data_IF_385256085563
#
_entry.id   IF_385256085563
#
_cell.length_a   1.000
_cell.length_b   1.000
_cell.length_c   1.000
_cell.angle_alpha   90.00
_cell.angle_beta   90.00
_cell.angle_gamma   90.00
#
_symmetry.space_group_name_H-M   'P 1'
#
loop_
_entity.id
_entity.type
_entity.pdbx_description
1 polymer ?
#
# COMPACT_ATOMS: atom_id res chain seq x y z
N UNK A 1 2.24 -5.82 7.76
CA UNK A 1 2.05 -6.12 6.04
C UNK A 1 0.88 -5.80 5.89
N UNK A 2 1.04 -4.82 4.86
CA UNK A 2 -0.26 -4.77 4.29
C UNK A 2 -0.63 -5.19 3.06
N UNK A 3 -2.11 -5.45 2.56
CA UNK A 3 -2.53 -5.77 1.22
C UNK A 3 -2.68 -5.07 0.33
N UNK A 4 -2.57 -5.42 -1.01
CA UNK A 4 -1.97 -4.31 -1.93
C UNK A 4 -2.25 -5.15 -3.01
N UNK A 5 -3.60 -4.11 -3.95
CA UNK A 5 -4.37 -4.28 -4.86
C UNK A 5 -3.58 -4.30 -6.50
N UNK A 6 -3.16 -5.24 -6.72
CA UNK A 6 -2.12 -5.15 -8.19
C UNK A 6 -3.30 -4.45 -8.89
N UNK A 7 -4.54 -4.59 -9.09
CA UNK A 7 -5.38 -3.75 -10.38
C UNK A 7 -4.87 -2.35 -10.42
N UNK A 8 -4.62 -1.93 -9.39
CA UNK A 8 -4.41 -0.32 -8.95
C UNK A 8 -3.19 -0.05 -9.96
N UNK A 9 -2.02 -0.88 -10.15
CA UNK A 9 -1.16 -0.21 -10.87
C UNK A 9 -1.07 -1.09 -12.26
N UNK A 10 -1.02 -0.17 -12.98
CA UNK A 10 -0.43 -1.05 -14.76
C UNK A 10 0.43 -1.63 -14.85
N UNK A 11 0.70 -3.19 -15.39
CA UNK A 11 1.45 -3.84 -15.73
C UNK A 11 2.79 -3.04 -16.41
N UNK A 12 3.88 -3.13 -16.02
CA UNK A 12 4.94 -2.76 -16.63
C UNK A 12 5.29 -3.32 -18.17
N UNK A 13 5.64 -2.38 -18.96
CA UNK A 13 5.53 -2.63 -20.61
C UNK A 13 6.44 -3.96 -20.96
N UNK A 14 7.84 -3.27 -20.02
CA UNK A 14 8.80 -4.50 -20.07
C UNK A 14 8.95 -5.76 -19.82
N UNK A 15 7.64 -5.94 -18.95
CA UNK A 15 7.15 -7.44 -18.92
C UNK A 15 6.24 -7.84 -20.02
N UNK A 16 5.64 -7.36 -21.21
CA UNK A 16 4.61 -7.19 -21.85
C UNK A 16 4.63 -7.20 -23.36
N UNK A 17 6.26 -5.82 -23.44
CA UNK A 17 6.85 -6.12 -24.71
C UNK A 17 7.38 -6.89 -25.51
N UNK A 18 6.88 -7.36 -26.57
CA UNK A 18 7.18 -8.20 -27.52
C UNK A 18 8.51 -7.52 -28.24
N UNK A 19 9.82 -8.62 -28.42
CA UNK A 19 10.80 -8.33 -29.02
C UNK A 19 10.36 -8.00 -30.46
N UNK A 20 11.26 -7.08 -30.78
CA UNK A 20 10.53 -6.35 -32.49
C UNK A 20 11.66 -7.00 -33.33
N UNK A 21 12.73 -7.88 -33.05
CA UNK A 21 13.73 -8.48 -34.36
C UNK A 21 14.59 -10.00 -33.37
N UNK A 22 15.45 -10.27 -34.15
CA UNK A 22 15.71 -11.68 -33.54
C UNK A 22 14.99 -12.79 -33.55
N UNK A 23 15.43 -14.19 -33.03
CA UNK A 23 15.00 -15.15 -33.04
C UNK A 23 13.71 -15.76 -32.35
N UNK A 24 13.60 -14.41 -30.94
CA UNK A 24 12.61 -13.87 -30.54
C UNK A 24 11.16 -12.79 -30.60
N UNK A 25 11.50 -12.87 -32.28
CA UNK A 25 10.47 -11.45 -32.70
C UNK A 25 9.17 -12.24 -31.93
N UNK A 26 8.16 -11.26 -31.75
CA UNK A 26 7.12 -11.32 -31.49
C UNK A 26 6.55 -12.25 -30.38
N UNK A 27 7.59 -12.19 -29.22
CA UNK A 27 7.49 -13.45 -28.16
C UNK A 27 7.67 -11.87 -27.28
N UNK A 28 7.59 -11.98 -25.72
CA UNK A 28 7.43 -11.37 -24.50
C UNK A 28 8.44 -12.23 -23.97
N UNK A 29 9.52 -12.07 -22.61
CA UNK A 29 10.33 -12.55 -22.20
C UNK A 29 10.06 -13.47 -21.66
N UNK A 30 8.67 -13.83 -20.84
CA UNK A 30 7.87 -15.19 -19.87
C UNK A 30 7.63 -15.95 -21.45
N UNK A 31 6.84 -15.83 -22.39
CA UNK A 31 6.56 -16.90 -23.57
C UNK A 31 8.31 -17.39 -23.91
N UNK A 32 9.11 -16.77 -23.96
CA UNK A 32 10.73 -17.15 -24.15
C UNK A 32 10.91 -17.91 -23.19
N UNK A 33 10.86 -17.85 -22.07
CA UNK A 33 11.49 -18.40 -20.91
C UNK A 33 10.39 -19.90 -20.66
N UNK A 34 9.06 -19.84 -20.86
CA UNK A 34 8.16 -20.93 -21.33
C UNK A 34 8.63 -21.84 -22.09
N UNK A 35 8.93 -21.16 -23.72
CA UNK A 35 9.41 -22.50 -24.12
C UNK A 35 10.95 -22.85 -24.10
N UNK A 36 11.95 -21.95 -23.73
CA UNK A 36 13.31 -22.72 -23.24
C UNK A 36 13.14 -23.30 -22.06
N UNK A 37 12.41 -23.25 -21.09
CA UNK A 37 12.10 -24.44 -19.58
C UNK A 37 11.13 -25.53 -20.57
N UNK A 38 10.34 -25.62 -21.08
CA UNK A 38 9.63 -26.94 -21.58
C UNK A 38 10.57 -27.69 -22.15
N UNK A 39 11.37 -27.22 -23.19
CA UNK A 39 12.60 -27.79 -24.25
C UNK A 39 13.57 -28.43 -23.01
N UNK A 40 13.85 -27.86 -21.99
CA UNK A 40 14.83 -27.88 -20.82
C UNK A 40 13.82 -29.41 -19.96
N UNK A 41 12.84 -29.53 -19.61
CA UNK A 41 12.34 -30.56 -18.89
C UNK A 41 12.44 -32.39 -19.91
N UNK A 42 12.27 -31.65 -21.86
CA UNK A 42 12.50 -33.07 -22.24
C UNK A 42 13.87 -33.24 -22.43
N UNK A 43 14.77 -32.69 -21.83
CA UNK A 43 16.24 -32.95 -22.06
C UNK A 43 16.80 -33.75 -20.84
N UNK A 44 16.76 -35.01 -21.03
CA UNK A 44 16.96 -36.46 -19.98
C UNK A 44 18.76 -35.94 -19.66
N UNK A 45 19.35 -34.64 -19.76
CA UNK A 45 20.67 -34.97 -19.44
C UNK A 45 21.08 -34.92 -17.87
N UNK A 46 21.61 -35.84 -17.09
CA UNK A 46 21.83 -35.77 -15.82
C UNK A 46 22.10 -34.69 -15.45
N UNK A 47 21.86 -34.06 -14.15
CA UNK A 47 22.24 -32.77 -13.46
C UNK A 47 22.80 -31.50 -13.85
N UNK A 48 22.09 -31.47 -15.32
CA UNK A 48 21.14 -30.00 -16.11
C UNK A 48 20.78 -29.19 -15.13
N UNK A 49 20.93 -28.15 -15.43
CA UNK A 49 20.39 -26.59 -14.39
C UNK A 49 20.01 -26.08 -15.86
N UNK A 50 18.66 -25.26 -15.47
CA UNK A 50 17.87 -24.38 -16.64
C UNK A 50 19.01 -23.02 -16.41
N UNK A 51 18.84 -22.69 -17.79
CA UNK A 51 20.37 -21.47 -17.50
C UNK A 51 19.31 -20.24 -18.29
N UNK A 52 18.63 -19.11 -17.79
CA UNK A 52 18.10 -17.95 -18.65
C UNK A 52 18.68 -16.82 -18.42
N UNK A 53 19.07 -16.13 -19.01
CA UNK A 53 19.30 -14.50 -19.17
C UNK A 53 18.41 -13.60 -18.38
N UNK A 54 17.74 -13.51 -17.02
CA UNK A 54 16.14 -12.65 -16.85
C UNK A 54 16.51 -11.79 -16.83
N UNK A 55 15.71 -10.63 -17.61
CA UNK A 55 16.20 -9.35 -17.88
C UNK A 55 15.20 -8.31 -17.50
N UNK A 56 13.69 -8.95 -18.01
CA UNK A 56 12.50 -7.93 -18.00
C UNK A 56 11.94 -7.31 -16.43
N UNK A 57 12.16 -8.63 -15.92
CA UNK A 57 11.72 -8.02 -14.39
C UNK A 57 12.71 -7.17 -13.43
N UNK A 58 13.76 -6.72 -13.83
CA UNK A 58 15.02 -5.71 -13.56
C UNK A 58 14.73 -4.55 -13.80
N UNK A 59 14.61 -3.95 -15.16
CA UNK A 59 13.43 -2.69 -15.81
C UNK A 59 13.22 -1.98 -14.46
N UNK A 60 13.54 -0.40 -15.47
CA UNK A 60 12.99 0.41 -14.30
C UNK A 60 11.42 1.00 -14.08
N UNK A 61 11.14 0.49 -15.17
CA UNK A 61 9.62 0.34 -15.26
C UNK A 61 8.54 -0.44 -14.41
N UNK A 62 9.25 -1.74 -13.98
CA UNK A 62 8.54 -2.52 -12.88
C UNK A 62 8.96 -2.09 -11.60
N UNK A 63 10.25 -1.42 -11.34
CA UNK A 63 10.66 -1.34 -10.27
C UNK A 63 10.03 0.02 -9.75
N UNK A 64 9.25 1.11 -10.54
CA UNK A 64 8.51 2.15 -10.46
C UNK A 64 7.24 1.76 -10.24
N UNK A 65 6.61 0.59 -11.13
CA UNK A 65 5.37 0.31 -10.48
C UNK A 65 5.41 -0.37 -8.99
N UNK A 66 6.14 -1.50 -8.56
CA UNK A 66 6.20 -1.87 -7.63
C UNK A 66 6.41 -1.07 -6.05
N UNK A 67 6.99 0.08 -6.45
CA UNK A 67 7.36 1.09 -5.78
C UNK A 67 6.34 1.73 -5.24
N UNK A 68 4.95 2.35 -6.77
CA UNK A 68 4.21 2.44 -6.34
C UNK A 68 2.84 1.79 -6.01
N UNK A 69 2.85 0.21 -6.50
CA UNK A 69 2.10 -0.47 -5.48
C UNK A 69 2.47 -0.46 -3.84
N UNK A 70 3.63 -0.52 -3.57
CA UNK A 70 3.58 -0.55 -2.13
C UNK A 70 4.04 0.53 -1.07
N UNK A 71 3.86 1.69 -1.84
CA UNK A 71 4.10 3.19 -1.61
C UNK A 71 5.57 3.29 -0.94
N UNK A 72 6.56 2.42 -1.67
CA UNK A 72 8.10 2.58 -1.19
C UNK A 72 8.11 1.60 -0.36
N UNK A 73 7.63 1.14 0.31
CA UNK A 73 7.60 0.39 1.38
C UNK A 73 8.63 -1.51 1.17
N UNK A 74 8.66 -2.63 2.29
CA UNK A 74 8.97 -3.67 1.70
C UNK A 74 7.54 -4.32 1.88
N UNK A 75 7.25 -4.87 0.65
CA UNK A 75 6.26 -5.88 0.69
C UNK A 75 5.57 -6.97 2.04
N UNK A 76 6.83 -7.17 2.73
CA UNK A 76 6.96 -7.92 4.13
C UNK A 76 6.80 -7.06 5.25
N UNK A 77 7.44 -6.50 5.44
CA UNK A 77 7.93 -5.69 6.84
C UNK A 77 7.38 -4.16 7.05
N UNK A 78 6.83 -3.87 6.04
CA UNK A 78 6.49 -2.47 5.41
C UNK A 78 7.52 -1.30 6.28
N UNK A 79 8.95 -1.82 6.11
CA UNK A 79 9.78 -0.71 6.50
C UNK A 79 10.52 0.01 4.86
N UNK A 80 10.23 0.97 5.28
CA UNK A 80 10.46 2.53 4.08
C UNK A 80 12.08 2.26 3.51
N UNK A 81 12.50 1.41 2.37
CA UNK A 81 14.12 1.45 1.61
C UNK A 81 14.34 2.66 0.91
N UNK A 82 13.23 3.32 0.01
CA UNK A 82 13.46 3.80 -0.53
C UNK A 82 14.34 5.19 -0.76
N UNK A 83 14.77 5.66 0.52
CA UNK A 83 15.75 6.80 0.80
C UNK A 83 16.98 5.67 1.08
N UNK A 84 17.34 5.07 1.49
CA UNK A 84 18.43 4.05 2.47
C UNK A 84 19.24 2.36 1.52
N UNK A 85 18.23 2.55 1.16
CA UNK A 85 19.03 0.60 -0.11
C UNK A 85 18.33 0.87 -1.59
N UNK A 86 19.13 0.37 -2.08
CA UNK A 86 18.03 -0.42 -3.37
C UNK A 86 17.36 -1.32 -3.53
N UNK A 87 16.03 -1.15 -4.05
CA UNK A 87 15.25 -2.37 -3.80
C UNK A 87 15.20 -3.52 -4.25
N UNK A 88 15.11 -4.91 -4.12
CA UNK A 88 15.26 -5.95 -4.70
C UNK A 88 14.01 -6.14 -5.22
N UNK A 89 13.58 -6.49 -6.32
CA UNK A 89 12.34 -7.28 -7.31
C UNK A 89 12.62 -8.35 -7.02
N UNK A 90 11.67 -8.72 -5.83
CA UNK A 90 11.56 -10.24 -5.68
C UNK A 90 10.59 -11.36 -6.17
N UNK A 91 11.13 -12.46 -6.14
CA UNK A 91 9.69 -13.57 -6.88
C UNK A 91 9.35 -14.30 -5.87
N UNK A 92 7.97 -14.28 -5.42
CA UNK A 92 7.25 -14.57 -5.12
C UNK A 92 7.76 -16.38 -4.88
N UNK A 93 7.41 -16.66 -5.81
CA UNK A 93 8.00 -18.07 -6.02
C UNK A 93 9.32 -17.82 -6.58
N UNK A 94 10.23 -18.07 -5.71
CA UNK A 94 11.51 -18.49 -6.88
C UNK A 94 11.84 -18.88 -7.89
N UNK A 95 12.45 -17.63 -9.15
CA UNK A 95 12.95 -18.58 -10.30
C UNK A 95 13.92 -19.49 -10.29
N UNK A 96 15.04 -19.42 -9.47
CA UNK A 96 16.38 -19.84 -9.62
C UNK A 96 16.32 -21.12 -8.52
N UNK A 97 15.21 -22.05 -8.12
CA UNK A 97 15.30 -23.24 -7.04
C UNK A 97 14.38 -22.65 -5.68
N UNK A 98 13.68 -23.71 -5.32
CA UNK A 98 13.02 -24.11 -3.91
C UNK A 98 14.09 -24.36 -3.04
N UNK A 99 14.50 -24.22 -1.63
CA UNK A 99 14.89 -24.82 -0.68
C UNK A 99 13.71 -26.23 -0.24
N UNK A 100 13.93 -27.22 -0.50
CA UNK A 100 13.25 -28.39 0.36
C UNK A 100 14.15 -29.35 1.06
N UNK A 101 13.72 -29.63 2.03
CA UNK A 101 14.60 -30.64 3.17
C UNK A 101 14.59 -31.79 2.65
N UNK A 102 15.32 -32.90 2.77
CA UNK A 102 15.58 -33.88 1.42
C UNK A 102 15.50 -34.66 2.71
N UNK A 103 15.71 -36.13 2.13
CA UNK A 103 15.74 -37.56 2.98
C UNK A 103 16.38 -37.67 4.02
N UNK A 104 17.70 -37.01 3.75
CA UNK A 104 18.88 -37.08 4.72
C UNK A 104 18.25 -36.32 5.63
N UNK A 105 17.93 -34.89 5.80
CA UNK A 105 17.57 -33.99 6.48
C UNK A 105 17.99 -33.29 6.28
N UNK A 106 18.64 -32.58 5.33
CA UNK A 106 19.31 -31.86 4.65
C UNK A 106 18.96 -30.42 3.45
N UNK A 107 18.70 -29.23 3.91
CA UNK A 107 18.56 -28.54 2.54
C UNK A 107 19.10 -28.44 1.19
N UNK A 108 18.12 -28.95 0.06
CA UNK A 108 18.57 -29.29 -1.34
C UNK A 108 17.73 -27.72 -2.05
N UNK A 109 18.63 -27.73 -3.26
CA UNK A 109 17.90 -26.96 -4.24
C UNK A 109 17.23 -27.45 -5.04
N UNK A 110 15.70 -27.84 -4.70
CA UNK A 110 14.71 -28.20 -6.01
C UNK A 110 14.70 -27.15 -7.05
N UNK A 111 14.32 -27.74 -7.99
CA UNK A 111 13.79 -26.77 -9.66
C UNK A 111 12.74 -25.48 -8.96
N UNK A 112 13.07 -24.66 -10.08
CA UNK A 112 12.45 -23.34 -9.37
C UNK A 112 11.31 -23.03 -9.85
N UNK A 113 10.74 -21.93 -10.07
CA UNK A 113 9.61 -21.66 -11.31
C UNK A 113 10.12 -20.31 -12.38
N UNK A 114 11.09 -20.86 -12.79
CA UNK A 114 11.76 -19.77 -13.97
C UNK A 114 10.10 -19.35 -14.66
N UNK A 115 9.36 -19.58 -15.11
CA UNK A 115 8.35 -19.43 -16.31
C UNK A 115 7.23 -18.50 -15.77
N UNK A 116 7.66 -18.09 -14.13
CA UNK A 116 6.95 -17.07 -13.74
C UNK A 116 8.25 -15.72 -13.35
N UNK A 117 8.86 -15.69 -13.83
CA UNK A 117 10.45 -14.75 -13.31
C UNK A 117 10.31 -13.48 -14.03
N UNK A 118 9.35 -13.13 -15.42
CA UNK A 118 8.70 -12.48 -15.90
C UNK A 118 7.45 -12.05 -15.52
N UNK A 119 6.64 -13.02 -14.82
CA UNK A 119 5.29 -12.55 -14.47
C UNK A 119 5.07 -11.96 -13.22
N UNK A 120 4.24 -10.89 -13.83
CA UNK A 120 3.66 -9.48 -12.64
C UNK A 120 3.51 -9.76 -11.89
N UNK A 121 2.55 -10.61 -11.28
CA UNK A 121 1.71 -11.52 -10.26
C UNK A 121 2.77 -12.08 -9.18
N UNK A 122 3.85 -12.73 -10.06
CA UNK A 122 5.12 -13.25 -8.85
C UNK A 122 6.00 -12.02 -8.56
N UNK A 123 6.06 -10.81 -8.68
CA UNK A 123 6.86 -9.74 -8.32
C UNK A 123 6.67 -8.92 -7.09
N UNK A 124 7.45 -8.57 -6.12
CA UNK A 124 7.17 -7.94 -5.22
C UNK A 124 8.10 -7.11 -5.12
N UNK A 125 8.16 -5.82 -4.32
CA UNK A 125 9.60 -4.85 -3.48
C UNK A 125 9.88 -5.59 -2.46
N UNK A 126 10.65 -5.82 -2.26
CA UNK A 126 11.36 -5.99 -1.38
C UNK A 126 12.33 -5.13 -0.79
N UNK A 127 12.72 -5.28 0.77
CA UNK A 127 13.91 -5.17 1.65
C UNK A 127 15.35 -5.95 1.53
N UNK A 128 16.19 -5.78 1.40
CA UNK A 128 17.63 -6.69 1.57
C UNK A 128 17.12 -8.15 2.60
N UNK A 129 16.87 -7.27 3.74
CA UNK A 129 16.55 -8.11 5.12
C UNK A 129 15.77 -9.59 4.63
N UNK A 130 14.73 -8.92 4.65
CA UNK A 130 13.34 -9.65 4.12
C UNK A 130 13.75 -10.86 2.73
N UNK A 131 14.61 -10.45 2.12
CA UNK A 131 14.93 -11.09 0.37
C UNK A 131 16.17 -11.56 0.95
N UNK A 132 17.20 -11.64 1.11
CA UNK A 132 18.16 -12.40 1.08
C UNK A 132 18.57 -13.24 2.45
N UNK A 133 19.32 -14.24 2.08
CA UNK A 133 19.45 -14.89 3.84
C UNK A 133 20.67 -14.38 4.66
N UNK A 134 20.13 -13.79 5.87
CA UNK A 134 21.31 -13.08 6.95
C UNK A 134 21.01 -13.65 7.72
N UNK A 135 22.34 -13.66 8.86
CA UNK A 135 21.71 -14.24 10.38
C UNK A 135 21.03 -13.00 10.82
N UNK A 136 19.88 -13.32 11.71
CA UNK A 136 19.45 -12.61 12.22
C UNK A 136 18.77 -12.98 13.56
N UNK A 137 18.85 -11.89 14.58
CA UNK A 137 18.22 -12.35 16.26
C UNK A 137 17.19 -12.17 16.26
N UNK A 138 16.21 -13.48 16.46
CA UNK A 138 14.94 -13.07 16.49
C UNK A 138 14.48 -13.25 18.22
N UNK A 139 13.85 -11.96 18.17
CA UNK A 139 13.43 -10.96 19.54
C UNK A 139 12.38 -11.66 20.12
N UNK A 140 11.85 -12.99 19.73
CA UNK A 140 10.66 -13.48 20.43
C UNK A 140 11.36 -14.89 20.77
N UNK A 141 11.66 -15.51 20.10
CA UNK A 141 12.93 -16.65 20.48
C UNK A 141 14.18 -16.62 21.09
N UNK A 142 14.79 -15.20 20.95
CA UNK A 142 16.25 -15.21 21.70
C UNK A 142 17.32 -15.70 20.43
N UNK A 143 16.85 -16.55 19.80
CA UNK A 143 18.03 -17.20 19.18
C UNK A 143 18.59 -16.41 17.82
N UNK A 144 19.72 -16.27 17.37
CA UNK A 144 20.10 -16.19 16.21
C UNK A 144 19.86 -17.05 15.18
N UNK A 145 19.36 -17.04 13.70
CA UNK A 145 18.96 -17.55 12.91
C UNK A 145 19.16 -17.18 11.60
N UNK A 146 19.62 -18.14 10.66
CA UNK A 146 19.46 -17.47 8.91
C UNK A 146 18.35 -17.55 8.51
N UNK A 147 17.62 -16.32 8.50
CA UNK A 147 16.23 -16.42 8.10
C UNK A 147 16.34 -15.28 7.08
N UNK A 148 15.36 -14.61 6.46
CA UNK A 148 15.18 -14.17 4.87
C UNK A 148 14.67 -15.33 3.50
N UNK A 149 13.97 -14.59 2.83
CA UNK A 149 13.25 -15.60 1.83
C UNK A 149 14.06 -16.48 1.33
N UNK A 150 14.49 -15.83 0.43
CA UNK A 150 15.76 -16.16 -0.58
C UNK A 150 14.53 -17.30 -1.55
N UNK A 151 15.17 -18.95 -1.31
CA UNK A 151 14.65 -19.79 -1.64
C UNK A 151 13.88 -20.59 -0.97
N UNK A 152 13.36 -20.27 0.08
CA UNK A 152 12.05 -20.77 1.00
C UNK A 152 11.08 -20.60 0.32
N UNK A 153 10.43 -21.33 -0.28
CA UNK A 153 8.99 -21.89 -0.26
C UNK A 153 7.88 -22.65 -0.12
N UNK A 154 7.58 -22.89 1.37
CA UNK A 154 7.06 -23.93 1.76
C UNK A 154 5.80 -24.44 1.55
N UNK A 155 4.94 -25.45 1.15
CA UNK A 155 3.84 -25.45 0.26
C UNK A 155 3.42 -26.79 1.33
N UNK A 156 1.83 -26.62 1.53
CA UNK A 156 1.63 -28.42 2.12
C UNK A 156 1.40 -29.30 0.84
N UNK A 157 1.41 -29.07 -0.53
CA UNK A 157 0.86 -29.98 -1.38
C UNK A 157 1.88 -29.78 -2.24
N UNK A 158 1.19 -30.44 -3.54
CA UNK A 158 2.49 -30.63 -4.50
C UNK A 158 2.44 -29.16 -5.17
N UNK A 159 3.61 -28.88 -5.68
CA UNK A 159 4.17 -27.35 -6.28
C UNK A 159 3.88 -27.19 -7.72
N UNK A 160 3.09 -26.10 -8.13
CA UNK A 160 3.21 -25.36 -9.22
C UNK A 160 3.51 -26.59 -10.29
N UNK A 161 3.15 -26.65 -11.49
CA UNK A 161 4.10 -27.26 -12.49
C UNK A 161 3.25 -26.04 -13.91
N UNK A 162 4.88 -26.41 -14.44
CA UNK A 162 4.85 -25.10 -15.27
C UNK A 162 3.58 -25.51 -16.74
N UNK A 163 2.87 -24.11 -16.99
CA UNK A 163 2.25 -24.13 -18.20
C UNK A 163 2.66 -24.86 -19.36
N UNK A 164 1.79 -25.35 -19.75
CA UNK A 164 2.02 -25.98 -21.40
C UNK A 164 2.36 -24.67 -22.28
N UNK A 165 3.24 -25.09 -23.30
CA UNK A 165 3.74 -23.65 -24.12
C UNK A 165 2.34 -23.05 -24.86
N UNK A 166 2.08 -21.75 -25.01
CA UNK A 166 0.61 -21.87 -25.54
C UNK A 166 -0.87 -21.38 -24.56
N UNK A 167 -0.72 -22.06 -24.01
CA UNK A 167 -1.68 -22.05 -22.27
C UNK A 167 -2.14 -20.71 -22.47
N UNK A 168 -3.34 -20.38 -22.03
CA UNK A 168 -3.77 -18.77 -21.99
C UNK A 168 -3.99 -18.81 -20.12
N UNK A 169 -4.11 -20.08 -19.37
CA UNK A 169 -4.09 -20.01 -18.39
C UNK A 169 -2.75 -20.51 -17.22
N UNK A 170 -2.40 -19.62 -15.93
CA UNK A 170 -1.55 -19.99 -15.22
C UNK A 170 -2.50 -21.11 -14.53
N UNK A 171 -1.46 -22.51 -13.91
CA UNK A 171 -1.97 -23.07 -13.15
C UNK A 171 -1.85 -23.11 -11.87
N UNK A 172 -2.88 -23.14 -10.67
CA UNK A 172 -3.49 -22.37 -9.47
C UNK A 172 -2.14 -23.32 -8.50
N UNK A 173 -1.91 -22.92 -7.75
CA UNK A 173 -1.53 -23.06 -6.59
C UNK A 173 -1.88 -22.71 -5.37
N UNK A 174 -3.19 -23.59 -4.63
CA UNK A 174 -3.73 -22.87 -3.29
C UNK A 174 -2.67 -22.97 -2.13
N UNK A 175 -1.64 -23.87 -1.77
CA UNK A 175 -1.05 -24.35 -0.87
C UNK A 175 0.11 -23.49 -0.24
N UNK A 176 0.55 -22.49 -1.04
CA UNK A 176 1.43 -21.72 -0.16
C UNK A 176 1.33 -21.42 1.19
N UNK A 177 2.29 -21.61 2.20
CA UNK A 177 2.65 -21.45 3.36
C UNK A 177 2.90 -20.18 3.81
N UNK A 178 3.24 -19.31 2.90
CA UNK A 178 3.84 -17.68 3.08
C UNK A 178 2.41 -16.72 2.61
N UNK A 179 2.30 -15.50 2.99
CA UNK A 179 1.83 -14.63 3.13
C UNK A 179 2.41 -13.70 1.79
N UNK A 180 1.45 -13.95 0.07
CA UNK A 180 1.51 -12.97 -0.67
C UNK A 180 0.40 -11.34 -0.17
N UNK A 181 0.97 -10.65 0.27
CA UNK A 181 -0.11 -9.72 0.23
C UNK A 181 -0.32 -8.97 -0.98
N UNK A 182 -0.94 -9.74 -1.95
CA UNK A 182 -1.30 -8.98 -3.42
C UNK A 182 -2.85 -10.04 -3.42
N UNK A 183 -2.57 -10.86 -2.74
CA UNK A 183 -3.50 -12.26 -2.77
C UNK A 183 -4.47 -12.57 -1.19
N UNK A 184 -3.57 -12.62 -0.36
CA UNK A 184 -4.19 -12.62 1.07
C UNK A 184 -4.11 -11.78 1.87
N UNK A 185 -4.69 -12.03 3.05
CA UNK A 185 -5.35 -10.44 3.50
C UNK A 185 -4.64 -10.85 5.12
N UNK A 186 -3.20 -10.33 5.08
CA UNK A 186 -2.40 -10.08 5.69
C UNK A 186 -3.15 -10.02 7.62
N UNK A 187 -3.70 -8.84 7.82
CA UNK A 187 -4.58 -9.08 8.99
C UNK A 187 -5.50 -10.34 9.49
N UNK A 188 -5.62 -11.04 8.38
CA UNK A 188 -6.41 -12.57 9.50
C UNK A 188 -5.14 -13.84 9.44
N UNK A 189 -3.90 -13.27 9.43
CA UNK A 189 -3.07 -14.28 10.00
C UNK A 189 -1.83 -13.45 10.59
N UNK A 190 -1.64 -12.22 10.58
CA UNK A 190 -0.65 -11.78 11.62
C UNK A 190 -0.94 -10.72 12.65
N UNK A 191 -0.75 -10.53 13.84
CA UNK A 191 -1.39 -9.77 15.10
C UNK A 191 0.07 -9.22 15.46
N UNK A 192 -0.03 -7.92 15.67
CA UNK A 192 0.99 -7.14 16.81
C UNK A 192 0.85 -6.89 18.01
N UNK A 193 2.05 -7.39 18.33
CA UNK A 193 1.61 -7.00 19.99
C UNK A 193 2.76 -5.58 20.32
N UNK A 194 1.83 -4.74 21.62
CA UNK A 194 2.21 -3.34 22.02
C UNK A 194 3.64 -3.50 22.07
N UNK A 195 4.47 -4.60 22.17
CA UNK A 195 6.26 -4.31 22.38
C UNK A 195 6.89 -4.42 20.63
N UNK A 196 6.14 -4.20 19.94
CA UNK A 196 6.58 -4.58 18.73
C UNK A 196 7.00 -6.03 18.08
N UNK A 197 6.76 -7.00 18.87
CA UNK A 197 6.38 -8.49 18.21
C UNK A 197 4.90 -8.71 16.73
N UNK A 198 5.60 -9.09 16.39
CA UNK A 198 4.52 -10.02 15.50
C UNK A 198 4.16 -11.40 15.90
N UNK A 199 2.71 -11.79 15.99
CA UNK A 199 2.30 -12.90 16.21
C UNK A 199 1.33 -13.82 15.37
N UNK A 200 1.25 -15.04 15.40
CA UNK A 200 0.03 -15.64 14.47
C UNK A 200 -0.50 -16.52 15.26
N UNK A 201 -1.72 -17.22 14.78
CA UNK A 201 -2.56 -17.97 15.00
C UNK A 201 -2.72 -19.04 13.81
N UNK A 202 -2.65 -18.60 12.79
CA UNK A 202 -2.25 -19.38 11.69
C UNK A 202 -0.65 -20.04 10.83
N UNK A 203 -0.85 -21.42 10.41
CA UNK A 203 0.45 -21.76 9.98
C UNK A 203 0.92 -21.02 9.02
N UNK A 204 -0.01 -20.47 8.07
CA UNK A 204 0.49 -19.26 6.99
C UNK A 204 1.31 -18.22 7.69
N UNK A 205 1.04 -17.81 8.70
CA UNK A 205 1.48 -16.60 9.47
C UNK A 205 2.41 -17.04 10.16
N UNK A 206 2.82 -17.83 10.93
CA UNK A 206 3.65 -18.49 11.75
C UNK A 206 5.07 -18.72 10.87
N UNK A 207 5.04 -19.01 9.16
CA UNK A 207 5.63 -19.65 7.93
C UNK A 207 6.67 -17.98 7.63
N UNK A 208 5.61 -17.05 7.60
CA UNK A 208 5.65 -15.54 7.14
C UNK A 208 6.67 -15.08 8.32
N UNK A 209 6.30 -15.26 9.47
CA UNK A 209 7.16 -14.58 10.26
C UNK A 209 7.85 -14.71 10.24
N UNK A 210 8.77 -16.48 10.25
CA UNK A 210 10.22 -16.67 10.25
C UNK A 210 11.05 -16.61 9.11
N UNK A 211 9.91 -17.03 7.70
CA UNK A 211 10.50 -16.21 6.61
C UNK A 211 11.17 -15.36 6.25
N UNK A 212 10.07 -14.24 6.43
CA UNK A 212 10.47 -13.21 5.91
C UNK A 212 11.23 -12.41 7.51
N UNK A 213 11.45 -12.65 8.77
CA UNK A 213 12.20 -12.43 9.58
C UNK A 213 11.44 -11.73 10.01
N UNK A 214 9.96 -11.54 10.40
CA UNK A 214 9.62 -10.30 11.01
C UNK A 214 9.92 -10.34 12.21
N UNK A 215 10.17 -10.97 13.34
CA UNK A 215 10.74 -10.55 14.69
C UNK A 215 12.12 -10.49 14.71
N UNK A 216 12.94 -9.77 13.43
CA UNK A 216 14.26 -9.55 13.36
C UNK A 216 14.65 -7.92 14.73
N UNK A 217 15.62 -8.12 15.76
CA UNK A 217 15.56 -7.17 16.34
C UNK A 217 15.32 -5.98 16.34
N UNK A 218 16.11 -5.36 15.09
CA UNK A 218 15.92 -3.97 14.53
C UNK A 218 14.47 -3.51 14.23
N UNK A 219 13.69 -4.64 14.06
CA UNK A 219 11.99 -4.02 13.42
C UNK A 219 11.47 -4.24 14.38
N UNK A 220 11.88 -5.41 15.38
CA UNK A 220 10.52 -4.89 16.57
C UNK A 220 11.08 -3.80 17.59
N UNK A 221 12.44 -3.01 17.19
CA UNK A 221 12.76 -2.14 18.07
C UNK A 221 12.01 -0.89 17.60
N UNK A 222 12.02 -0.74 16.20
CA UNK A 222 11.58 0.20 15.47
C UNK A 222 9.91 0.02 15.92
N UNK A 223 9.38 -0.92 15.46
CA UNK A 223 7.69 -1.30 15.83
C UNK A 223 7.43 -0.97 17.17
N UNK A 224 8.14 -0.92 17.91
CA UNK A 224 8.17 -0.44 19.26
C UNK A 224 8.38 1.41 19.82
N UNK A 225 9.00 1.45 18.78
CA UNK A 225 8.88 3.14 18.52
C UNK A 225 7.79 3.56 18.70
N UNK A 226 7.26 3.12 17.26
CA UNK A 226 5.84 3.69 17.12
C UNK A 226 4.82 3.28 17.81
N UNK A 227 4.52 1.75 18.36
CA UNK A 227 3.61 1.89 19.39
C UNK A 227 3.85 2.95 20.58
N UNK A 228 5.17 2.77 21.20
CA UNK A 228 5.26 4.18 22.13
C UNK A 228 4.61 5.12 21.83
N UNK A 229 4.58 6.08 20.76
CA UNK A 229 4.22 7.06 19.80
C UNK A 229 2.84 6.68 19.88
N UNK A 230 2.01 5.14 19.52
CA UNK A 230 0.79 5.42 19.59
C UNK A 230 -0.06 5.96 20.69
N UNK A 231 0.74 4.90 21.91
CA UNK A 231 0.04 5.30 23.16
C UNK A 231 0.38 6.53 24.06
N UNK A 232 1.25 7.12 23.50
CA UNK A 232 1.54 8.56 24.07
C UNK A 232 0.63 9.59 23.92
N UNK A 233 0.34 9.18 22.28
CA UNK A 233 -0.76 9.96 21.47
C UNK A 233 -1.93 9.89 22.11
N UNK A 234 -2.49 8.61 22.30
CA UNK A 234 -3.73 8.19 22.66
C UNK A 234 -4.44 8.97 23.89
N UNK A 235 -2.86 8.70 25.09
CA UNK A 235 -3.01 9.40 26.58
C UNK A 235 -3.35 10.70 26.46
N UNK A 236 -2.25 11.58 25.52
CA UNK A 236 -2.90 12.89 25.28
C UNK A 236 -4.50 13.06 24.86
N UNK A 237 -4.97 12.40 24.24
CA UNK A 237 -6.29 12.59 23.67
C UNK A 237 -7.30 12.44 24.76
N UNK A 238 -6.99 11.39 25.83
CA UNK A 238 -7.67 10.98 26.70
C UNK A 238 -7.96 12.46 28.02
N UNK A 239 -6.43 12.71 28.36
CA UNK A 239 -6.11 13.89 29.02
C UNK A 239 -6.99 14.92 28.68
N UNK A 240 -6.80 15.11 27.59
CA UNK A 240 -7.40 16.35 26.47
C UNK A 240 -9.19 16.52 26.99
N UNK A 241 -8.94 15.33 26.37
CA UNK A 241 -10.89 15.15 26.06
C UNK A 241 -11.30 15.06 27.41
N UNK A 242 -11.09 14.46 28.92
CA UNK A 242 -11.32 14.89 29.95
C UNK A 242 -11.43 16.27 30.32
N UNK A 243 -10.38 17.38 30.11
CA UNK A 243 -10.14 18.21 30.44
C UNK A 243 -11.55 19.41 29.79
N UNK A 244 -11.69 19.03 28.38
CA UNK A 244 -12.69 19.65 27.98
C UNK A 244 -14.23 19.33 28.17
N UNK A 245 -14.38 17.81 28.43
CA UNK A 245 -15.55 17.58 29.16
C UNK A 245 -15.77 18.10 30.47
N UNK A 246 -14.89 18.32 31.22
CA UNK A 246 -15.05 19.29 32.69
C UNK A 246 -15.53 20.48 32.74
N UNK A 247 -16.24 20.65 34.03
CA UNK A 247 -16.41 22.12 34.52
C UNK A 247 -15.43 22.55 35.26
N UNK A 248 -15.77 23.85 35.05
CA UNK A 248 -14.57 24.84 35.39
C UNK A 248 -13.76 25.42 34.05
N UNK A 249 -13.53 25.48 33.10
CA UNK A 249 -13.23 26.00 31.97
C UNK A 249 -14.10 27.01 31.08
N UNK A 250 -13.52 28.06 30.73
CA UNK A 250 -14.05 29.08 30.02
C UNK A 250 -14.08 28.84 28.74
N UNK A 251 -15.28 29.07 27.45
CA UNK A 251 -15.73 28.47 26.41
C UNK A 251 -14.53 28.98 25.19
N UNK A 252 -13.96 29.65 25.55
CA UNK A 252 -12.81 30.09 24.53
C UNK A 252 -11.73 29.17 24.78
N UNK A 253 -11.19 28.69 25.92
CA UNK A 253 -9.85 27.98 26.60
C UNK A 253 -10.50 26.35 25.82
N UNK A 254 -12.00 26.48 25.85
CA UNK A 254 -12.56 24.57 25.65
C UNK A 254 -12.53 24.69 24.31
N UNK A 255 -12.72 25.83 23.63
CA UNK A 255 -12.82 25.56 21.91
C UNK A 255 -10.79 25.34 21.34
N UNK A 256 -10.21 26.23 21.89
CA UNK A 256 -8.98 25.87 21.74
C UNK A 256 -8.19 24.56 22.28
N UNK A 257 -8.80 23.25 23.21
CA UNK A 257 -8.58 22.13 23.93
C UNK A 257 -9.03 21.72 22.77
N UNK A 258 -10.43 21.52 22.13
CA UNK A 258 -11.13 21.27 21.15
C UNK A 258 -10.55 21.07 20.14
N UNK A 259 -9.73 22.20 19.41
CA UNK A 259 -8.84 21.86 18.38
C UNK A 259 -7.25 21.47 18.39
N UNK A 260 -6.98 21.37 19.62
CA UNK A 260 -5.68 20.49 20.34
C UNK A 260 -6.39 19.09 20.03
N UNK A 261 -7.01 18.58 20.23
CA UNK A 261 -7.35 17.00 20.57
C UNK A 261 -7.54 16.67 19.32
N UNK A 262 -8.57 17.91 18.20
CA UNK A 262 -8.38 17.72 16.89
C UNK A 262 -7.14 17.17 16.29
N UNK A 263 -6.63 17.95 16.44
CA UNK A 263 -4.77 18.17 16.17
C UNK A 263 -4.57 16.72 16.42
N UNK A 264 -4.05 16.03 17.58
CA UNK A 264 -3.79 14.89 18.00
C UNK A 264 -4.18 13.58 17.78
N UNK A 265 -5.57 13.58 17.11
CA UNK A 265 -6.03 12.64 16.52
C UNK A 265 -6.03 12.74 15.11
N UNK A 266 -5.52 13.60 14.22
CA UNK A 266 -5.14 13.81 13.06
C UNK A 266 -3.77 13.11 12.94
N UNK A 267 -2.64 13.69 13.81
CA UNK A 267 -1.69 13.55 14.09
C UNK A 267 -1.61 11.78 14.17
N UNK A 268 -2.52 10.83 15.52
CA UNK A 268 -2.77 9.82 15.42
C UNK A 268 -3.13 8.64 14.22
N UNK A 269 -3.97 9.27 13.45
CA UNK A 269 -4.73 8.92 12.47
C UNK A 269 -3.64 8.66 11.06
N UNK A 270 -2.58 9.95 10.88
CA UNK A 270 -1.15 9.84 10.20
C UNK A 270 -1.01 8.56 10.53
N UNK A 271 -0.43 8.26 11.39
CA UNK A 271 0.33 7.16 11.81
C UNK A 271 0.13 5.37 11.03
N UNK A 272 -1.79 5.91 11.38
CA UNK A 272 -1.94 4.60 10.08
C UNK A 272 -2.55 4.49 8.98
N UNK A 273 -1.83 5.61 8.27
CA UNK A 273 -2.13 5.80 6.56
C UNK A 273 -1.02 4.60 6.17
N UNK A 274 -1.79 4.08 4.94
CA UNK A 274 -1.38 3.21 4.22
C UNK A 274 0.35 3.39 3.63
N UNK A 275 0.67 4.49 3.60
CA UNK A 275 2.19 5.19 2.81
C UNK A 275 2.97 5.30 4.28
N UNK A 276 2.65 4.93 5.38
CA UNK A 276 3.87 4.84 6.64
C UNK A 276 4.44 4.16 6.91
N UNK A 277 5.52 3.50 7.30
CA UNK A 277 6.06 2.64 7.82
C UNK A 277 5.18 1.27 8.71
N UNK A 278 5.10 0.80 8.84
CA UNK A 278 4.59 -0.33 9.84
C UNK A 278 2.74 0.05 10.09
N UNK A 279 2.34 0.70 9.00
CA UNK A 279 1.09 1.32 8.48
C UNK A 279 0.46 -0.01 9.48
N UNK A 280 -0.12 -1.42 8.62
CA UNK A 280 -0.76 -2.37 10.06
C UNK A 280 -0.90 -2.62 11.33
N UNK A 281 0.42 -2.14 11.90
CA UNK A 281 0.33 -2.20 13.01
C UNK A 281 -0.25 -1.04 14.07
N UNK A 282 0.35 0.19 13.28
CA UNK A 282 -0.81 1.61 13.81
C UNK A 282 -1.79 1.11 13.63
N UNK A 283 -2.65 0.84 12.56
CA UNK A 283 -4.07 0.47 12.16
C UNK A 283 -4.70 0.14 13.63
N UNK A 284 -3.98 -1.44 13.75
CA UNK A 284 -4.26 -2.24 14.37
C UNK A 284 -4.21 -1.96 16.15
N UNK A 285 -3.32 -1.11 16.80
CA UNK A 285 -3.19 -1.08 17.75
C UNK A 285 -4.11 0.61 18.09
N UNK A 286 -4.05 1.35 17.09
CA UNK A 286 -5.32 2.16 17.29
C UNK A 286 -6.70 1.53 17.54
N UNK A 287 -7.17 0.43 16.40
CA UNK A 287 -7.92 -0.26 16.43
C UNK A 287 -8.53 -0.57 17.93
N UNK A 288 -7.50 -1.40 18.48
CA UNK A 288 -7.78 -1.99 19.94
C UNK A 288 -7.67 -1.34 20.98
N UNK A 289 -7.29 0.01 21.13
CA UNK A 289 -6.73 0.69 22.23
C UNK A 289 -7.43 1.93 21.98
N UNK A 290 -8.31 2.50 21.35
CA UNK A 290 -8.76 3.47 21.02
C UNK A 290 -10.62 3.48 20.77
N UNK A 291 -11.41 4.43 21.20
CA UNK A 291 -12.79 3.92 21.24
C UNK A 291 -12.88 4.93 19.34
N UNK A 292 -11.83 5.32 18.89
CA UNK A 292 -11.76 5.86 17.29
C UNK A 292 -11.80 4.99 16.24
N UNK A 293 -13.22 4.20 16.18
CA UNK A 293 -13.14 3.18 14.98
C UNK A 293 -12.32 3.25 14.23
N UNK A 294 -11.29 3.23 13.65
CA UNK A 294 -10.64 3.66 12.12
C UNK A 294 -11.82 3.08 11.05
N UNK A 295 -12.73 3.73 10.64
CA UNK A 295 -13.46 3.40 9.21
C UNK A 295 -13.37 3.07 8.48
N UNK A 296 -13.03 1.92 7.88
CA UNK A 296 -12.73 1.75 6.61
C UNK A 296 -12.20 2.55 5.66
N UNK A 297 -11.09 3.04 5.01
CA UNK A 297 -11.30 4.26 4.09
C UNK A 297 -11.99 3.57 3.13
N UNK A 298 -12.93 4.23 2.63
CA UNK A 298 -14.18 4.08 1.94
C UNK A 298 -13.39 3.41 0.62
N UNK A 299 -13.56 2.49 -0.32
CA UNK A 299 -13.05 2.49 -1.65
C UNK A 299 -13.73 3.33 -2.40
N UNK A 300 -12.96 4.07 -2.83
CA UNK A 300 -13.84 5.17 -4.24
C UNK A 300 -14.47 3.91 -5.24
N UNK A 301 -16.00 4.81 -5.68
CA UNK A 301 -16.35 3.80 -6.35
C UNK A 301 -15.62 3.43 -8.04
N UNK A 302 -15.80 2.49 -8.65
CA UNK A 302 -14.97 2.24 -9.93
C UNK A 302 -14.79 2.99 -11.03
N UNK A 303 -15.95 3.38 -11.20
CA UNK A 303 -16.07 5.11 -12.18
C UNK A 303 -15.30 6.23 -11.89
N UNK A 304 -15.32 6.41 -10.69
CA UNK A 304 -14.90 7.79 -10.03
C UNK A 304 -12.91 7.38 -10.03
N UNK A 305 -12.62 6.02 -9.71
CA UNK A 305 -11.30 6.10 -9.68
C UNK A 305 -10.79 5.40 -11.36
N UNK A 306 -11.81 5.39 -11.68
CA UNK A 306 -11.49 5.09 -13.78
C UNK A 306 -11.07 6.45 -14.60
N UNK A 307 -12.19 7.24 -13.94
CA UNK A 307 -12.25 8.75 -14.18
C UNK A 307 -10.78 9.53 -13.56
N UNK A 308 -10.38 9.64 -12.36
CA UNK A 308 -9.13 9.98 -11.75
C UNK A 308 -8.14 9.72 -12.70
N UNK A 309 -8.06 8.34 -12.89
CA UNK A 309 -6.83 8.17 -13.37
C UNK A 309 -6.75 8.81 -14.91
N UNK A 310 -7.58 9.49 -15.49
CA UNK A 310 -7.54 10.01 -17.16
C UNK A 310 -7.07 11.39 -16.22
N UNK A 311 -6.73 12.15 -15.07
CA UNK A 311 -6.38 12.80 -14.73
C UNK A 311 -4.90 13.28 -14.76
N UNK A 312 -4.33 11.75 -15.10
CA UNK A 312 -3.04 11.35 -14.63
C UNK A 312 -1.87 11.64 -15.89
N UNK A 313 -2.22 12.26 -16.97
CA UNK A 313 -1.73 12.49 -17.97
C UNK A 313 -0.46 13.61 -17.99
N UNK A 314 -0.36 14.02 -16.94
CA UNK A 314 0.80 15.44 -16.13
C UNK A 314 1.02 15.70 -15.18
N UNK A 315 1.79 14.23 -13.92
CA UNK A 315 1.47 14.58 -12.94
C UNK A 315 0.52 14.89 -12.10
N UNK A 316 -0.29 14.64 -11.39
CA UNK A 316 -0.92 14.69 -10.16
C UNK A 316 -1.86 13.54 -9.77
N UNK A 317 -1.51 12.39 -10.74
CA UNK A 317 -2.30 10.69 -10.02
C UNK A 317 -2.50 10.76 -8.70
N UNK A 318 -1.32 10.58 -7.89
CA UNK A 318 -1.42 10.54 -6.62
C UNK A 318 -2.18 11.41 -5.51
N UNK A 319 -1.85 12.62 -5.69
CA UNK A 319 -2.75 13.53 -5.43
C UNK A 319 -4.73 13.63 -5.30
N UNK A 320 -4.93 13.54 -6.34
CA UNK A 320 -6.17 13.54 -6.88
C UNK A 320 -6.86 12.37 -5.94
N UNK A 321 -6.04 11.01 -6.06
CA UNK A 321 -6.64 9.89 -5.39
C UNK A 321 -6.92 10.26 -3.62
N UNK A 322 -5.48 10.75 -3.55
CA UNK A 322 -5.99 11.48 -1.68
C UNK A 322 -6.58 11.90 -1.34
N UNK A 323 -7.18 13.07 -2.35
CA UNK A 323 -7.90 13.78 -1.80
C UNK A 323 -9.28 13.11 -1.82
N UNK A 324 -9.98 12.12 -3.41
CA UNK A 324 -10.75 11.53 -3.47
C UNK A 324 -11.18 10.81 -1.99
N UNK A 325 -10.37 9.91 -1.59
CA UNK A 325 -10.04 9.43 -0.63
C UNK A 325 -10.48 9.93 0.67
N UNK A 326 -10.09 11.05 0.90
CA UNK A 326 -10.39 12.02 2.18
C UNK A 326 -11.34 12.50 2.05
N UNK A 327 -12.29 13.04 0.91
CA UNK A 327 -13.40 13.60 0.69
C UNK A 327 -14.78 12.77 1.29
N UNK A 328 -13.98 10.78 0.28
CA UNK A 328 -15.04 10.01 0.64
C UNK A 328 -15.19 9.83 2.49
N UNK A 329 -13.94 9.78 2.88
CA UNK A 329 -14.19 9.91 4.33
C UNK A 329 -14.80 10.57 4.74
N UNK A 330 -14.70 11.92 4.46
CA UNK A 330 -15.34 13.02 5.17
C UNK A 330 -17.05 13.08 4.85
N UNK A 331 -17.44 12.12 3.99
CA UNK A 331 -18.54 11.75 3.77
C UNK A 331 -19.44 12.35 2.73
N UNK A 332 -18.24 13.38 1.85
CA UNK A 332 -18.74 13.81 0.70
C UNK A 332 -19.23 12.39 -0.49
N UNK A 333 -20.29 12.35 -0.87
CA UNK A 333 -20.72 11.52 -1.83
C UNK A 333 -20.26 12.15 -3.73
N UNK A 334 -19.76 11.24 -4.29
CA UNK A 334 -19.00 11.32 -5.55
C UNK A 334 -20.34 11.37 -6.72
N UNK A 335 -20.41 12.41 -7.49
CA UNK A 335 -21.41 11.97 -8.19
C UNK A 335 -20.31 12.50 -9.68
N UNK A 336 -20.61 11.64 -11.06
CA UNK A 336 -19.77 11.80 -12.29
C UNK A 336 -20.48 12.72 -13.10
N UNK A 337 -21.10 13.39 -13.73
CA UNK A 337 -21.54 13.96 -14.68
C UNK A 337 -21.33 13.22 -15.91
N UNK A 338 -21.93 12.70 -17.04
CA UNK A 338 -22.03 12.11 -18.22
C UNK A 338 -20.82 12.64 -19.20
N UNK A 339 -20.52 14.09 -19.18
CA UNK A 339 -19.99 14.70 -20.20
C UNK A 339 -19.06 15.89 -19.37
N UNK A 340 -18.32 15.52 -18.30
CA UNK A 340 -17.72 16.25 -17.61
C UNK A 340 -16.22 16.15 -17.25
N UNK A 341 -15.24 16.83 -16.78
CA UNK A 341 -13.99 17.26 -16.67
C UNK A 341 -13.78 16.87 -15.41
N UNK A 342 -14.86 16.86 -14.43
CA UNK A 342 -14.42 16.84 -13.27
C UNK A 342 -15.30 15.59 -12.27
N UNK A 343 -15.43 15.38 -11.46
CA UNK A 343 -15.90 14.78 -10.03
C UNK A 343 -16.53 15.58 -9.11
N UNK A 344 -17.56 15.60 -9.06
CA UNK A 344 -18.75 16.83 -8.56
C UNK A 344 -19.07 15.89 -6.72
N UNK A 345 -18.29 16.29 -5.89
CA UNK A 345 -18.23 15.45 -4.86
C UNK A 345 -19.44 16.66 -3.68
N UNK A 346 -20.48 15.99 -3.10
CA UNK A 346 -21.50 16.93 -2.38
C UNK A 346 -21.68 15.57 -0.75
N UNK A 347 -21.70 16.72 -0.01
CA UNK A 347 -21.22 16.51 1.71
C UNK A 347 -23.33 17.19 2.08
N UNK A 348 -24.24 16.26 2.78
CA UNK A 348 -25.00 17.18 3.28
C UNK A 348 -24.90 17.10 4.74
N UNK A 349 -24.67 17.90 5.28
CA UNK A 349 -24.63 18.36 7.05
C UNK A 349 -26.09 18.91 7.23
N UNK A 350 -26.11 18.79 8.68
CA UNK A 350 -27.63 19.17 9.24
C UNK A 350 -28.22 20.71 8.90
N UNK A 351 -27.55 21.40 8.69
CA UNK A 351 -27.15 22.99 8.46
C UNK A 351 -27.07 23.08 6.77
N UNK A 352 -26.21 23.09 6.03
CA UNK A 352 -26.01 23.45 4.90
C UNK A 352 -25.92 21.96 3.71
N UNK A 353 -25.26 21.84 2.75
CA UNK A 353 -24.85 21.16 1.41
C UNK A 353 -23.86 21.87 1.46
N UNK A 354 -22.35 21.19 1.02
CA UNK A 354 -21.34 21.79 0.28
C UNK A 354 -21.35 20.87 -1.07
N UNK A 355 -20.74 21.67 -1.87
CA UNK A 355 -20.53 20.64 -3.06
C UNK A 355 -19.21 21.50 -3.61
N UNK A 356 -18.03 20.72 -3.91
CA UNK A 356 -16.92 20.81 -4.73
C UNK A 356 -16.65 19.93 -5.94
N UNK A 357 -15.52 20.46 -6.39
CA UNK A 357 -15.70 19.82 -8.03
C UNK A 357 -14.01 19.69 -7.72
N UNK A 358 -13.72 18.13 -7.87
CA UNK A 358 -12.23 17.56 -8.10
C UNK A 358 -12.16 17.96 -9.79
N UNK A 359 -11.11 18.42 -10.14
CA UNK A 359 -10.46 18.46 -11.64
C UNK A 359 -8.81 18.26 -11.73
N UNK A 360 -8.28 18.23 -12.74
CA UNK A 360 -6.88 18.05 -13.01
C UNK A 360 -6.36 19.25 -12.20
N UNK A 361 -6.48 20.01 -12.05
CA UNK A 361 -5.79 21.25 -11.12
C UNK A 361 -6.13 21.55 -9.96
N UNK A 362 -6.87 21.03 -9.19
CA UNK A 362 -7.48 21.68 -8.15
C UNK A 362 -9.30 21.00 -7.68
N UNK A 363 -8.90 21.61 -6.45
CA UNK A 363 -10.43 21.57 -5.86
C UNK A 363 -10.62 23.16 -6.36
N UNK A 364 -12.68 22.93 -6.55
CA UNK A 364 -13.26 24.02 -7.07
C UNK A 364 -14.33 24.44 -6.17
N UNK A 365 -14.57 25.50 -5.56
CA UNK A 365 -16.10 25.59 -5.27
C UNK A 365 -16.81 26.72 -6.15
N UNK A 366 -17.89 26.92 -7.14
CA UNK A 366 -18.49 27.48 -7.45
C UNK A 366 -19.92 28.16 -7.12
N UNK A 367 -20.18 27.48 -5.63
CA UNK A 367 -21.45 28.03 -5.59
C UNK A 367 -21.75 29.18 -4.59
N UNK A 368 -22.43 30.03 -4.99
CA UNK A 368 -22.91 31.52 -4.73
C UNK A 368 -22.70 31.76 -3.31
N UNK A 369 -23.14 30.54 -2.77
CA UNK A 369 -23.25 30.50 -1.10
C UNK A 369 -22.14 30.20 -0.39
N UNK A 370 -21.37 29.87 -1.03
CA UNK A 370 -19.91 29.19 -0.61
C UNK A 370 -18.63 29.77 -1.05
N UNK A 371 -19.25 30.53 -1.93
CA UNK A 371 -18.21 31.66 -2.35
C UNK A 371 -17.49 32.22 -1.48
N UNK A 372 -17.99 32.77 -0.19
CA UNK A 372 -17.71 33.87 0.82
C UNK A 372 -16.61 33.28 1.88
N UNK A 373 -17.43 32.21 2.18
CA UNK A 373 -16.57 31.13 2.93
C UNK A 373 -15.16 30.62 2.42
N UNK A 374 -15.45 29.81 1.27
CA UNK A 374 -14.32 29.69 0.17
C UNK A 374 -12.96 30.54 0.03
N UNK A 375 -13.37 31.30 -0.09
CA UNK A 375 -12.26 32.69 -0.71
C UNK A 375 -11.37 33.60 0.77
N UNK A 376 -12.15 32.76 2.15
CA UNK A 376 -11.63 33.31 3.17
C UNK A 376 -10.86 32.02 3.77
N UNK A 377 -10.58 30.93 3.14
CA UNK A 377 -9.44 30.28 3.78
C UNK A 377 -7.91 29.95 3.17
N UNK A 378 -7.37 29.69 3.62
CA UNK A 378 -5.61 29.48 3.23
C UNK A 378 -5.66 28.94 1.78
N UNK A 379 -4.77 29.17 1.06
CA UNK A 379 -4.66 29.18 -0.46
C UNK A 379 -5.81 28.85 -1.20
N UNK A 380 -6.69 29.73 -1.21
CA UNK A 380 -7.54 30.11 -2.40
C UNK A 380 -7.02 31.08 -3.38
N UNK A 381 -7.09 30.64 -4.17
CA UNK A 381 -7.25 31.13 -5.73
C UNK A 381 -8.29 31.83 -6.34
N UNK A 382 -8.84 32.91 -6.17
CA UNK A 382 -10.13 33.63 -6.58
C UNK A 382 -9.84 34.00 -7.95
N UNK A 383 -10.66 33.09 -8.61
CA UNK A 383 -10.95 33.62 -10.01
C UNK A 383 -12.26 34.36 -10.17
N UNK A 384 -11.99 35.61 -10.96
CA UNK A 384 -13.06 36.66 -11.23
C UNK A 384 -13.40 36.64 -12.54
N UNK A 385 -14.14 35.09 -12.80
CA UNK A 385 -14.64 34.45 -14.00
C UNK A 385 -16.24 35.13 -13.93
N UNK A 386 -16.91 34.79 -14.95
CA UNK A 386 -18.16 34.73 -14.72
C UNK A 386 -18.65 33.15 -15.15
N UNK A 387 -19.43 32.74 -14.02
CA UNK A 387 -19.56 32.72 -12.56
C UNK A 387 -18.11 33.02 -12.25
N UNK A 388 -18.24 33.49 -10.76
CA UNK A 388 -16.58 33.52 -9.78
C UNK A 388 -16.54 32.64 -9.31
N UNK A 389 -15.57 31.72 -8.69
CA UNK A 389 -15.11 30.83 -8.37
C UNK A 389 -13.79 30.86 -7.56
N UNK A 390 -13.97 29.70 -6.37
CA UNK A 390 -12.28 29.62 -5.83
C UNK A 390 -11.39 28.36 -5.92
N UNK A 391 -10.43 28.12 -6.39
CA UNK A 391 -10.11 27.17 -6.43
C UNK A 391 -8.45 26.89 -5.36
N UNK A 392 -8.40 25.78 -5.12
CA UNK A 392 -7.04 25.17 -4.48
C UNK A 392 -6.62 24.20 -5.11
N UNK A 393 -5.22 25.06 -5.54
CA UNK A 393 -4.45 24.51 -6.34
C UNK A 393 -3.50 22.85 -6.36
N UNK A 394 -3.21 22.14 -7.07
CA UNK A 394 -2.41 20.94 -5.99
C UNK A 394 -0.88 21.39 -6.59
N UNK A 395 0.13 22.04 -6.98
CA UNK A 395 1.16 22.46 -6.89
C UNK A 395 1.50 22.22 -5.51
N UNK A 396 2.82 21.84 -5.35
CA UNK A 396 3.77 20.64 -4.62
C UNK A 396 3.87 21.55 -2.90
N UNK A 397 3.34 22.65 -2.43
CA UNK A 397 3.30 23.93 -1.52
C UNK A 397 2.19 23.51 -0.72
N UNK A 398 1.03 23.29 -1.78
CA UNK A 398 -0.63 23.22 -1.29
C UNK A 398 -1.42 22.44 -1.16
N UNK A 399 -1.15 21.16 -0.78
CA UNK A 399 -2.09 19.91 -0.56
C UNK A 399 -2.64 20.12 0.42
N UNK A 400 -1.78 20.58 1.78
CA UNK A 400 -2.54 20.53 2.87
C UNK A 400 -3.55 21.37 3.16
N UNK A 401 -3.19 22.32 2.01
CA UNK A 401 -4.34 23.75 2.25
C UNK A 401 -5.83 23.17 1.35
N UNK A 402 -5.55 22.42 0.29
CA UNK A 402 -6.44 21.41 -0.08
C UNK A 402 -7.26 20.82 0.59
N UNK A 403 -6.41 20.13 1.19
CA UNK A 403 -7.22 19.17 2.50
C UNK A 403 -7.48 19.76 3.98
N UNK A 404 -7.36 20.92 3.99
CA UNK A 404 -7.30 21.32 5.30
C UNK A 404 -8.91 22.11 4.96
N UNK A 405 -8.92 22.56 3.44
CA UNK A 405 -10.36 23.44 2.72
C UNK A 405 -11.09 22.44 2.90
N UNK A 406 -11.04 21.09 2.25
CA UNK A 406 -12.13 20.24 2.30
C UNK A 406 -13.24 19.68 3.87
N UNK A 407 -12.15 19.43 4.76
CA UNK A 407 -12.39 19.64 6.09
C UNK A 407 -12.98 20.65 6.57
N UNK A 408 -12.93 21.95 6.52
CA UNK A 408 -13.65 22.87 6.54
C UNK A 408 -15.11 23.53 6.14
N UNK A 409 -14.61 22.70 4.94
CA UNK A 409 -16.09 22.64 3.96
C UNK A 409 -16.92 21.64 4.44
N UNK A 410 -16.80 20.64 5.23
CA UNK A 410 -17.23 19.51 5.93
C UNK A 410 -17.94 20.36 7.23
N UNK A 411 -17.06 21.05 8.01
CA UNK A 411 -17.38 21.96 9.00
C UNK A 411 -18.47 22.72 8.80
N UNK A 412 -18.43 23.32 7.78
CA UNK A 412 -19.38 24.12 7.19
C UNK A 412 -20.56 24.12 6.89
N UNK A 413 -21.18 22.80 6.46
CA UNK A 413 -21.88 22.04 5.91
C UNK A 413 -22.40 21.41 7.50
N UNK A 414 -21.81 21.29 8.16
CA UNK A 414 -22.64 20.60 9.77
C UNK A 414 -23.06 22.39 10.54
N UNK A 415 -22.12 23.82 9.83
CA UNK A 415 -22.83 24.63 10.30
C UNK A 415 -21.77 24.83 12.02
N UNK A 416 -20.52 23.98 11.96
CA UNK A 416 -19.49 24.41 13.30
C UNK A 416 -17.89 25.02 12.43
N UNK A 417 -18.12 25.52 11.41
CA UNK A 417 -16.99 26.50 10.53
C UNK A 417 -16.88 28.16 10.60
#
# INVERSE_FOLDING_TARGET
>A
MIRADRSAVVTPESLTREAKTGENKGKTEEQVIIEKYAAYLLDNTPDKKFVFDFKAYKADDVKLALAQLFRGKCAYCESRYAGTQPMDVEHFRPKGGVEEIGPDGKAHLAEGYPWLAAHWTNLLPSCIDCNRPRIQHDALTGVDEKLGKANQFPVTGPRMVPPTPGSPTLPAEDAALIIDPTVDDPPSHLDFRDDGIVTSTTDKGRQSIRVYALNRAELVFERLGLSRLIEQRLTIIEALAGIVAGPGISDAVRLDLQDLVSHEIDALMELAEPGRPFSAMARQLIDENSPLQLAPTPALPAPVAAMLQRFADADPGTHHATLATRLAALGFVPNLPPVSPFVRWTVTGPVRTASLFQEKLGLVSDRVGQLAFASGLPGADIRVNDPPKVRYTYQQAQLDAVLDAATRFRAWADGTA
#
